data_IF_923217506547
#
_entry.id   IF_923217506547
#
_cell.length_a   1.000
_cell.length_b   1.000
_cell.length_c   1.000
_cell.angle_alpha   90.00
_cell.angle_beta   90.00
_cell.angle_gamma   90.00
#
_symmetry.space_group_name_H-M   'P 1'
#
loop_
_entity.id
_entity.type
_entity.pdbx_description
1 polymer ?
#
# COMPACT_ATOMS: atom_id res chain seq x y z
N UNK A 1 -10.87 12.28 -9.42
CA UNK A 1 -8.95 12.74 -9.25
C UNK A 1 -8.89 11.77 -7.92
N UNK A 2 -9.57 12.75 -6.75
CA UNK A 2 -9.20 12.04 -5.55
C UNK A 2 -9.44 10.35 -5.28
N UNK A 3 -10.81 10.00 -5.64
CA UNK A 3 -10.79 8.17 -5.50
C UNK A 3 -9.96 7.80 -6.32
N UNK A 4 -9.31 7.88 -7.80
CA UNK A 4 -8.28 7.35 -8.14
C UNK A 4 -7.03 6.94 -7.38
N UNK A 5 -6.71 8.48 -7.15
CA UNK A 5 -5.37 8.38 -6.13
C UNK A 5 -5.42 7.84 -4.84
N UNK A 6 -6.87 7.24 -4.10
CA UNK A 6 -7.02 7.21 -3.33
C UNK A 6 -6.99 5.60 -3.47
N UNK A 7 -7.45 5.02 -4.59
CA UNK A 7 -7.61 3.48 -4.54
C UNK A 7 -5.93 3.18 -5.44
N UNK A 8 -5.31 4.06 -5.95
CA UNK A 8 -3.89 3.71 -5.83
C UNK A 8 -2.83 3.42 -4.82
N UNK A 9 -3.57 4.54 -3.89
CA UNK A 9 -2.86 4.42 -2.79
C UNK A 9 -3.23 3.01 -2.06
N UNK A 10 -4.13 2.25 -1.89
CA UNK A 10 -4.88 1.60 -1.34
C UNK A 10 -4.34 -0.04 -2.15
N UNK A 11 -3.96 0.11 -3.57
CA UNK A 11 -3.47 -0.95 -4.54
C UNK A 11 -1.70 -1.16 -4.09
N UNK A 12 -0.88 0.10 -4.06
CA UNK A 12 0.27 -0.04 -3.13
C UNK A 12 0.13 -0.74 -1.55
N UNK A 13 -0.82 -0.62 -1.12
CA UNK A 13 -0.80 -1.08 0.84
C UNK A 13 -1.03 -2.23 0.16
N UNK A 14 -2.05 -2.74 -0.54
CA UNK A 14 -2.28 -4.39 -0.96
C UNK A 14 -1.29 -5.10 -1.40
N UNK A 15 -0.07 -4.47 -2.15
CA UNK A 15 1.06 -5.20 -2.94
C UNK A 15 2.50 -5.47 -2.00
N UNK A 16 1.92 -3.95 -0.92
CA UNK A 16 3.30 -4.07 -0.04
C UNK A 16 2.63 -5.82 0.90
N UNK A 17 1.78 -5.53 1.38
CA UNK A 17 1.67 -6.70 2.00
C UNK A 17 1.63 -8.02 1.68
N UNK A 18 0.97 -8.10 0.25
CA UNK A 18 1.18 -9.33 -0.55
C UNK A 18 2.61 -9.94 -0.55
N UNK A 19 3.42 -8.72 -0.68
CA UNK A 19 5.03 -9.18 -0.82
C UNK A 19 5.55 -9.80 0.81
N UNK A 20 4.97 -8.98 1.78
CA UNK A 20 5.59 -9.93 2.87
C UNK A 20 5.18 -11.18 3.07
N UNK A 21 3.98 -11.27 2.59
CA UNK A 21 3.18 -12.66 3.55
C UNK A 21 3.87 -14.06 2.58
N UNK A 22 3.86 -14.80 3.57
CA UNK A 22 4.79 -16.14 3.30
C UNK A 22 3.85 -16.94 3.02
N UNK A 23 2.84 -17.03 3.05
CA UNK A 23 1.50 -18.29 2.17
C UNK A 23 0.69 -17.14 2.07
N UNK A 24 0.12 -17.24 0.26
CA UNK A 24 -0.36 -16.87 -0.23
C UNK A 24 -1.46 -17.84 -0.92
N UNK A 25 -2.51 -16.95 -1.13
CA UNK A 25 -3.40 -18.06 -1.89
C UNK A 25 -3.59 -17.81 -3.60
N UNK A 26 -3.67 -18.77 -4.25
CA UNK A 26 -3.45 -18.31 -5.76
C UNK A 26 -4.90 -18.12 -6.22
N UNK A 27 -4.85 -16.75 -6.69
CA UNK A 27 -5.57 -15.86 -7.33
C UNK A 27 -5.71 -16.02 -8.67
N UNK A 28 -5.00 -16.68 -9.16
CA UNK A 28 -5.04 -17.19 -10.75
C UNK A 28 -5.95 -18.32 -11.28
N UNK A 29 -6.73 -18.23 -11.91
CA UNK A 29 -7.89 -18.92 -12.37
C UNK A 29 -6.74 -20.07 -13.72
N UNK A 30 -6.53 -21.08 -12.88
CA UNK A 30 -5.93 -21.89 -13.54
C UNK A 30 -6.07 -23.37 -12.65
N UNK A 31 -4.94 -24.36 -12.71
CA UNK A 31 -4.53 -25.64 -12.33
C UNK A 31 -4.45 -25.42 -10.66
N UNK A 32 -4.16 -24.78 -10.06
CA UNK A 32 -3.87 -24.00 -8.94
C UNK A 32 -4.85 -23.43 -8.33
N UNK A 33 -6.05 -23.21 -8.88
CA UNK A 33 -6.86 -22.35 -7.94
C UNK A 33 -7.73 -22.88 -6.66
N UNK A 34 -7.53 -22.41 -5.43
CA UNK A 34 -8.09 -22.87 -4.55
C UNK A 34 -7.08 -22.91 -3.55
N UNK A 35 -5.61 -23.13 -4.09
CA UNK A 35 -4.68 -23.49 -3.07
C UNK A 35 -3.69 -22.40 -2.32
N UNK A 36 -3.24 -22.83 -1.46
CA UNK A 36 -2.24 -21.96 -0.89
C UNK A 36 -0.98 -22.02 -0.96
N UNK A 37 -0.30 -21.21 -1.51
CA UNK A 37 1.34 -21.31 -1.69
C UNK A 37 2.03 -20.78 -1.07
N UNK A 38 3.03 -21.44 -0.30
CA UNK A 38 4.21 -21.32 1.12
C UNK A 38 5.62 -20.37 -0.28
N UNK A 39 6.16 -19.33 0.00
CA UNK A 39 7.10 -18.82 -0.71
C UNK A 39 8.16 -19.54 -0.42
N UNK A 40 9.21 -20.07 -1.18
CA UNK A 40 10.34 -20.66 -1.11
C UNK A 40 11.32 -19.36 -0.06
N UNK A 41 12.35 -19.53 0.49
CA UNK A 41 12.83 -19.02 1.60
C UNK A 41 13.57 -17.40 1.08
N UNK A 42 14.02 -18.09 -0.35
CA UNK A 42 15.11 -17.03 -1.26
C UNK A 42 14.01 -15.78 -1.94
N UNK A 43 12.39 -16.39 -2.33
CA UNK A 43 11.71 -15.36 -3.06
C UNK A 43 11.27 -14.37 -1.94
N UNK A 44 10.46 -14.91 -0.77
CA UNK A 44 10.37 -14.19 0.53
C UNK A 44 11.29 -13.56 0.74
N UNK A 45 12.65 -13.65 0.57
CA UNK A 45 13.68 -12.79 1.45
C UNK A 45 13.51 -11.29 0.24
N UNK A 46 13.93 -12.13 -0.91
CA UNK A 46 13.63 -10.99 -1.90
C UNK A 46 12.76 -9.73 -2.46
N UNK A 47 11.82 -10.61 -1.79
CA UNK A 47 9.97 -9.83 -1.56
C UNK A 47 10.30 -8.87 -0.62
N UNK A 48 10.74 -9.23 0.23
CA UNK A 48 10.79 -8.30 1.86
C UNK A 48 12.05 -7.26 1.52
N UNK A 49 13.02 -7.43 0.45
CA UNK A 49 13.91 -6.67 0.43
C UNK A 49 13.04 -5.52 -0.30
N UNK A 50 12.86 -5.94 -1.60
CA UNK A 50 11.82 -4.87 -2.45
C UNK A 50 10.91 -4.14 -1.54
N UNK A 51 9.81 -4.75 -0.43
CA UNK A 51 9.65 -3.77 -0.05
C UNK A 51 9.54 -2.75 0.46
N UNK A 52 10.92 -3.34 1.44
CA UNK A 52 11.79 -2.07 2.53
C UNK A 52 12.71 -0.91 1.51
N UNK A 53 13.04 -1.55 0.73
CA UNK A 53 14.36 -0.61 -0.16
C UNK A 53 13.17 0.32 -0.92
N UNK A 54 11.96 -0.06 -1.67
CA UNK A 54 11.49 0.16 -3.12
C UNK A 54 10.21 0.55 -2.39
N UNK A 55 8.92 -0.05 -2.16
CA UNK A 55 7.99 0.11 -1.97
C UNK A 55 7.99 1.35 -0.50
N UNK A 56 8.18 0.65 0.71
CA UNK A 56 8.09 1.65 2.07
C UNK A 56 8.35 2.76 2.01
N UNK A 57 9.75 3.30 1.55
CA UNK A 57 9.65 4.88 0.39
C UNK A 57 8.53 5.45 0.52
N UNK A 58 8.32 4.87 -0.80
CA UNK A 58 6.77 5.15 -1.64
C UNK A 58 5.76 5.81 -0.93
N UNK A 59 5.37 4.76 -0.06
CA UNK A 59 4.29 4.43 0.59
C UNK A 59 4.31 5.81 1.62
N UNK A 60 5.59 6.17 2.44
CA UNK A 60 5.87 6.60 3.15
C UNK A 60 6.00 8.35 2.72
N UNK A 61 6.20 8.68 1.19
CA UNK A 61 6.03 9.95 0.77
C UNK A 61 4.67 9.85 0.42
N UNK A 62 3.78 9.68 -0.13
CA UNK A 62 2.34 9.18 -0.20
C UNK A 62 1.66 9.70 0.73
N UNK A 63 2.05 9.32 1.95
CA UNK A 63 1.34 9.35 3.67
C UNK A 63 1.62 10.57 4.09
N UNK A 64 2.88 11.07 3.64
CA UNK A 64 3.20 12.42 4.36
C UNK A 64 2.56 13.46 3.51
N UNK A 65 2.58 13.26 1.71
CA UNK A 65 1.61 14.18 1.56
C UNK A 65 0.37 14.55 1.52
N UNK A 66 -0.69 13.22 1.90
CA UNK A 66 -1.64 13.27 2.06
C UNK A 66 -2.03 13.76 3.47
N UNK A 67 -1.21 13.56 4.33
CA UNK A 67 -1.51 13.92 5.81
C UNK A 67 -1.16 15.85 5.81
N UNK A 68 -0.53 15.99 4.92
CA UNK A 68 -0.17 17.87 4.81
C UNK A 68 -1.09 18.08 4.30
N UNK A 69 -1.55 17.74 3.10
CA UNK A 69 -2.88 18.17 2.57
C UNK A 69 -3.75 18.40 3.57
N UNK A 70 -4.14 17.12 3.93
CA UNK A 70 -5.44 16.78 5.50
C UNK A 70 -5.68 17.99 6.26
N UNK A 71 -4.53 18.20 6.55
CA UNK A 71 -3.85 19.25 7.53
C UNK A 71 -4.22 20.93 7.67
N UNK A 72 -3.66 21.11 5.94
CA UNK A 72 -4.35 22.16 5.82
C UNK A 72 -5.79 22.55 5.47
N UNK A 73 -6.02 21.81 4.81
CA UNK A 73 -7.83 21.97 4.57
C UNK A 73 -8.41 21.89 5.96
N UNK A 74 -8.19 21.16 7.19
CA UNK A 74 -8.73 21.39 8.39
C UNK A 74 -8.11 22.42 8.75
N UNK A 75 -7.25 22.93 9.18
CA UNK A 75 -6.80 24.47 9.65
C UNK A 75 -7.66 25.16 8.61
N UNK A 76 -7.93 25.29 7.41
CA UNK A 76 -8.55 26.05 6.73
C UNK A 76 -9.89 26.56 6.91
N UNK A 77 -9.96 24.86 6.94
CA UNK A 77 -11.63 25.02 8.45
C UNK A 77 -12.04 25.81 9.16
N UNK A 78 -10.93 25.39 9.79
CA UNK A 78 -11.01 26.07 11.68
C UNK A 78 -10.95 27.39 11.23
N UNK A 79 -10.15 27.95 10.79
CA UNK A 79 -10.08 29.12 10.12
C UNK A 79 -11.54 30.17 10.19
N UNK A 80 -11.68 29.14 8.87
CA UNK A 80 -13.23 29.88 8.60
C UNK A 80 -14.13 30.37 9.57
N UNK A 81 -14.34 29.35 11.25
CA UNK A 81 -15.39 29.31 11.46
C UNK A 81 -15.33 30.86 12.22
N UNK A 82 -13.91 31.21 12.67
CA UNK A 82 -13.74 32.51 13.05
C UNK A 82 -13.30 33.98 12.09
N UNK A 83 -13.86 33.62 11.08
CA UNK A 83 -13.77 34.39 10.07
C UNK A 83 -15.61 35.11 10.20
#
# INVERSE_FOLDING_TARGET
>A
PMLALLRLALGWLYVRDRLKQETIFYEESGWYDGQTWTKPGEVLQRDRLIVTYQIQPILRRLLRTYGIFGGLLISGLLLWQFL
#
